data_IF_073461760350
#
_entry.id   IF_073461760350
#
_cell.length_a   1.000
_cell.length_b   1.000
_cell.length_c   1.000
_cell.angle_alpha   90.00
_cell.angle_beta   90.00
_cell.angle_gamma   90.00
#
_symmetry.space_group_name_H-M   'P 1'
#
loop_
_entity.id
_entity.type
_entity.pdbx_description
1 polymer ?
#
# COMPACT_ATOMS: atom_id res chain seq x y z
N UNK A 1 10.49 -31.47 -6.93
CA UNK A 1 9.71 -30.38 -7.80
C UNK A 1 8.80 -30.14 -7.45
N UNK A 2 8.69 -28.65 -7.24
CA UNK A 2 7.67 -27.69 -6.69
C UNK A 2 7.17 -26.51 -7.72
N UNK A 3 6.13 -26.36 -7.93
CA UNK A 3 5.21 -25.98 -8.89
C UNK A 3 4.33 -24.31 -8.16
N UNK A 4 5.33 -23.38 -8.93
CA UNK A 4 4.55 -22.19 -8.72
C UNK A 4 4.21 -21.09 -9.12
N UNK A 5 3.08 -20.78 -8.58
CA UNK A 5 1.90 -19.65 -10.03
C UNK A 5 2.64 -18.44 -9.25
N UNK A 6 2.43 -17.39 -10.26
CA UNK A 6 2.83 -16.28 -9.54
C UNK A 6 1.32 -15.57 -10.71
N UNK A 7 0.60 -15.20 -10.19
CA UNK A 7 -0.86 -14.65 -10.61
C UNK A 7 -0.76 -13.23 -10.67
N UNK A 8 -0.25 -12.25 -11.63
CA UNK A 8 -0.36 -11.06 -11.89
C UNK A 8 -1.01 -11.28 -13.79
N UNK A 9 -1.20 -9.69 -13.57
CA UNK A 9 -1.56 -8.97 -14.88
C UNK A 9 -0.45 -8.90 -15.81
N UNK A 10 -0.80 -8.44 -16.73
CA UNK A 10 0.27 -8.65 -17.10
C UNK A 10 1.08 -7.07 -17.74
N UNK A 11 0.19 -5.86 -17.41
CA UNK A 11 0.79 -4.92 -16.55
C UNK A 11 1.65 -4.08 -15.82
N UNK A 12 1.22 -5.51 -14.70
CA UNK A 12 1.89 -5.67 -13.37
C UNK A 12 2.86 -6.40 -13.97
N UNK A 13 3.32 -7.33 -14.68
CA UNK A 13 4.43 -8.20 -14.80
C UNK A 13 5.58 -6.96 -15.27
N UNK A 14 5.04 -6.42 -16.56
CA UNK A 14 5.84 -5.31 -17.38
C UNK A 14 6.70 -3.93 -16.03
N UNK A 15 5.61 -3.78 -14.72
CA UNK A 15 5.70 -3.04 -14.29
C UNK A 15 7.13 -3.84 -13.37
N UNK A 16 6.96 -5.01 -13.05
CA UNK A 16 8.52 -5.79 -12.52
C UNK A 16 9.31 -5.91 -13.05
N UNK A 17 9.11 -5.63 -14.31
CA UNK A 17 10.43 -5.89 -15.18
C UNK A 17 10.66 -7.33 -15.66
N UNK A 18 9.82 -7.73 -15.59
CA UNK A 18 9.70 -9.42 -16.01
C UNK A 18 9.33 -9.77 -17.41
N UNK A 19 9.91 -10.31 -17.93
CA UNK A 19 9.74 -10.73 -19.66
C UNK A 19 9.04 -11.76 -19.92
N UNK A 20 9.49 -12.97 -19.01
CA UNK A 20 9.76 -14.55 -19.09
C UNK A 20 8.37 -14.78 -18.37
N UNK A 21 7.35 -15.62 -18.70
CA UNK A 21 6.14 -15.99 -18.43
C UNK A 21 6.46 -17.58 -17.57
N UNK A 22 7.50 -18.61 -17.78
CA UNK A 22 7.29 -19.86 -17.36
C UNK A 22 9.16 -19.69 -17.63
N UNK A 23 9.47 -20.12 -15.95
CA UNK A 23 11.48 -20.35 -16.29
C UNK A 23 11.27 -21.40 -14.88
N UNK A 24 12.42 -22.46 -14.83
CA UNK A 24 12.83 -23.16 -13.96
C UNK A 24 14.35 -23.14 -13.54
N UNK A 25 14.76 -23.81 -12.32
CA UNK A 25 15.89 -23.93 -11.70
C UNK A 25 16.07 -24.14 -10.48
N UNK A 26 16.96 -25.07 -9.84
CA UNK A 26 17.62 -25.41 -8.97
C UNK A 26 17.64 -24.35 -7.41
N UNK A 27 16.79 -24.90 -6.30
CA UNK A 27 16.58 -24.48 -5.50
C UNK A 27 16.72 -25.00 -4.10
N UNK A 28 17.60 -25.10 -3.13
CA UNK A 28 17.45 -25.99 -1.81
C UNK A 28 17.42 -27.53 -2.18
N UNK A 29 18.21 -28.21 -3.14
CA UNK A 29 17.81 -29.92 -3.80
C UNK A 29 16.51 -30.14 -4.52
N UNK A 30 15.71 -28.67 -5.22
CA UNK A 30 14.37 -28.91 -5.29
C UNK A 30 14.22 -28.30 -6.71
N UNK A 31 14.02 -28.93 -7.62
CA UNK A 31 13.72 -28.01 -8.94
C UNK A 31 12.26 -27.68 -8.98
N UNK A 32 12.40 -25.88 -9.36
CA UNK A 32 11.31 -25.06 -9.05
C UNK A 32 10.68 -24.75 -10.30
N UNK A 33 9.58 -24.92 -10.30
CA UNK A 33 8.86 -24.48 -11.63
C UNK A 33 8.15 -23.85 -11.67
N UNK A 34 8.41 -22.05 -12.11
CA UNK A 34 7.37 -20.80 -11.90
C UNK A 34 6.74 -20.45 -13.70
N UNK A 35 5.53 -20.22 -13.01
CA UNK A 35 4.20 -19.57 -14.54
C UNK A 35 3.81 -18.49 -13.38
N UNK A 36 4.35 -17.19 -14.11
CA UNK A 36 4.40 -16.03 -14.03
C UNK A 36 2.91 -15.41 -15.12
N UNK A 37 1.89 -15.84 -14.65
CA UNK A 37 0.57 -15.03 -15.70
C UNK A 37 -0.61 -14.88 -14.73
N UNK A 38 -2.11 -15.23 -16.00
CA UNK A 38 -3.21 -14.76 -15.56
C UNK A 38 -3.97 -16.77 -15.76
N UNK A 39 -3.11 -17.28 -16.39
CA UNK A 39 -3.68 -18.99 -15.91
C UNK A 39 -3.60 -19.65 -14.96
N UNK A 40 -4.65 -20.29 -14.10
CA UNK A 40 -4.92 -20.85 -13.06
C UNK A 40 -5.14 -22.15 -13.68
N UNK A 41 -5.28 -22.77 -14.77
CA UNK A 41 -5.75 -24.18 -14.83
C UNK A 41 -4.84 -25.61 -14.72
N UNK A 42 -3.83 -24.85 -14.36
CA UNK A 42 -2.65 -26.15 -14.08
C UNK A 42 -2.28 -26.43 -12.90
N UNK A 43 -2.12 -27.27 -12.24
CA UNK A 43 -2.04 -27.96 -10.19
C UNK A 43 -0.85 -27.13 -10.24
N UNK A 44 -0.55 -26.37 -8.98
CA UNK A 44 0.37 -25.79 -8.36
C UNK A 44 0.53 -26.25 -6.94
N UNK A 45 1.46 -26.26 -6.65
CA UNK A 45 2.30 -26.26 -4.94
C UNK A 45 2.10 -24.90 -4.24
N UNK A 46 2.22 -24.04 -5.18
CA UNK A 46 2.28 -22.38 -3.89
C UNK A 46 1.69 -21.38 -5.42
N UNK A 47 0.74 -20.68 -4.96
CA UNK A 47 0.08 -20.00 -5.49
C UNK A 47 0.05 -18.87 -4.81
N UNK A 48 1.11 -17.51 -5.66
CA UNK A 48 0.99 -15.90 -5.62
C UNK A 48 -0.15 -14.94 -6.02
N UNK A 49 -1.28 -15.10 -5.70
CA UNK A 49 -2.55 -14.20 -6.31
C UNK A 49 -2.44 -12.59 -6.22
N UNK A 50 -1.97 -12.01 -6.94
CA UNK A 50 -2.93 -10.33 -6.78
C UNK A 50 -3.78 -10.38 -7.17
N UNK A 51 -5.08 -9.93 -6.97
CA UNK A 51 -6.26 -9.89 -7.43
C UNK A 51 -6.13 -8.31 -8.09
N UNK A 52 -6.59 -9.36 -9.57
CA UNK A 52 -6.92 -7.83 -10.67
C UNK A 52 -8.67 -7.52 -10.65
N UNK A 53 -9.50 -7.92 -10.85
CA UNK A 53 -11.02 -7.43 -10.36
C UNK A 53 -11.56 -8.45 -9.79
N UNK A 54 -13.23 -8.62 -9.69
CA UNK A 54 -14.06 -9.03 -8.92
C UNK A 54 -13.58 -10.54 -9.71
N UNK A 55 -14.13 -10.73 -10.39
CA UNK A 55 -14.22 -11.94 -11.47
C UNK A 55 -12.79 -12.70 -11.40
N UNK A 56 -11.62 -11.85 -11.62
CA UNK A 56 -10.40 -12.38 -10.99
C UNK A 56 -10.20 -13.33 -9.90
N UNK A 57 -10.86 -12.34 -8.85
CA UNK A 57 -11.40 -12.72 -7.17
C UNK A 57 -11.97 -14.06 -7.37
N UNK A 58 -12.80 -14.30 -8.19
CA UNK A 58 -13.63 -15.40 -8.23
C UNK A 58 -12.94 -16.88 -8.43
N UNK A 59 -12.54 -16.44 -9.69
CA UNK A 59 -11.48 -17.61 -10.77
C UNK A 59 -10.23 -17.77 -9.65
N UNK A 60 -9.35 -17.09 -8.92
CA UNK A 60 -8.61 -17.60 -8.05
C UNK A 60 -8.81 -18.13 -6.55
N UNK A 61 -10.08 -18.33 -6.08
CA UNK A 61 -10.60 -18.80 -4.84
C UNK A 61 -11.21 -20.00 -5.51
N UNK A 62 -11.75 -19.95 -6.57
CA UNK A 62 -12.07 -21.73 -7.66
C UNK A 62 -11.34 -22.43 -7.53
N UNK A 63 -9.94 -21.82 -8.16
CA UNK A 63 -8.50 -22.21 -8.27
C UNK A 63 -7.48 -23.03 -6.67
N UNK A 64 -7.92 -22.27 -5.96
CA UNK A 64 -7.60 -22.27 -4.70
C UNK A 64 -8.58 -24.05 -3.90
N UNK A 65 -9.91 -23.64 -4.20
CA UNK A 65 -10.59 -24.85 -3.77
C UNK A 65 -10.26 -26.15 -4.58
N UNK A 66 -9.92 -25.83 -5.81
CA UNK A 66 -9.74 -27.08 -6.33
C UNK A 66 -7.70 -27.75 -6.09
N UNK A 67 -7.40 -27.23 -5.28
CA UNK A 67 -5.75 -27.07 -4.89
C UNK A 67 -5.35 -27.31 -3.35
N UNK A 68 -6.40 -27.83 -2.62
CA UNK A 68 -6.37 -27.59 -1.02
C UNK A 68 -4.90 -27.66 -0.68
N UNK A 69 -4.17 -29.07 -0.80
CA UNK A 69 -2.99 -28.76 -0.45
C UNK A 69 -1.93 -27.25 -0.74
N UNK A 70 -2.27 -27.06 -1.43
CA UNK A 70 -1.54 -25.52 -2.04
C UNK A 70 -1.11 -24.32 -1.22
N UNK A 71 0.23 -24.30 -0.96
CA UNK A 71 0.14 -22.66 -0.50
C UNK A 71 0.02 -21.43 -0.63
N UNK A 72 -1.23 -20.59 -0.29
CA UNK A 72 -1.03 -19.06 -1.15
C UNK A 72 -0.24 -18.06 -0.25
N UNK A 73 0.01 -17.21 -1.28
CA UNK A 73 0.93 -16.23 -0.70
C UNK A 73 0.68 -14.99 -1.33
N UNK A 74 -0.36 -13.98 -1.05
CA UNK A 74 -0.80 -13.80 0.29
C UNK A 74 -2.28 -14.27 0.34
N UNK A 75 -3.04 -14.89 1.35
CA UNK A 75 -4.01 -14.94 1.49
C UNK A 75 -5.36 -13.81 0.81
N UNK A 76 -6.61 -14.55 0.51
CA UNK A 76 -7.07 -13.35 -0.35
C UNK A 76 -7.88 -12.15 0.43
N UNK A 77 -8.10 -12.87 1.62
CA UNK A 77 -8.59 -12.07 3.22
C UNK A 77 -7.75 -10.59 3.34
N UNK A 78 -6.03 -11.14 3.41
CA UNK A 78 -5.01 -10.15 3.38
C UNK A 78 -5.12 -9.19 2.47
N UNK A 79 -5.12 -9.50 1.08
CA UNK A 79 -5.30 -8.50 -0.30
C UNK A 79 -6.41 -7.85 0.21
N UNK A 80 -7.41 -8.01 0.70
CA UNK A 80 -9.11 -7.52 0.48
C UNK A 80 -8.95 -6.30 2.11
N UNK A 81 -8.50 -6.73 2.91
CA UNK A 81 -8.08 -5.75 3.67
C UNK A 81 -7.34 -4.50 3.46
N UNK A 82 -6.24 -4.73 2.30
CA UNK A 82 -5.22 -3.68 2.16
C UNK A 82 -5.54 -2.91 1.03
N UNK A 83 -6.88 -3.39 -0.13
CA UNK A 83 -7.74 -2.51 -0.96
C UNK A 83 -8.82 -1.84 -0.20
N UNK A 84 -8.96 -1.85 1.30
CA UNK A 84 -9.62 -0.86 1.82
C UNK A 84 -8.74 -0.18 2.71
N UNK A 85 -8.67 1.48 2.39
CA UNK A 85 -7.88 2.10 3.69
C UNK A 85 -8.89 2.15 4.18
N UNK A 86 -10.19 2.07 4.66
CA UNK A 86 -10.70 2.04 6.43
C UNK A 86 -10.37 0.77 6.53
N UNK A 87 -9.85 -0.60 5.98
CA UNK A 87 -9.96 -1.90 6.67
C UNK A 87 -8.29 -1.92 7.45
N UNK A 88 -7.64 -0.48 5.86
CA UNK A 88 -6.14 -1.01 6.89
C UNK A 88 -5.73 0.00 7.92
N UNK A 89 -6.73 1.41 8.25
CA UNK A 89 -6.44 2.13 9.08
C UNK A 89 -7.13 1.34 10.52
N UNK A 90 -7.90 0.97 10.46
CA UNK A 90 -8.76 -0.13 11.70
C UNK A 90 -7.61 -1.01 11.95
N UNK A 91 -7.21 -1.66 11.00
CA UNK A 91 -6.02 -3.15 11.24
C UNK A 91 -4.61 -2.19 12.05
N UNK A 92 -4.35 -1.32 12.00
CA UNK A 92 -3.04 -0.41 11.97
C UNK A 92 -3.29 0.20 13.65
N UNK A 93 -4.93 0.52 13.77
CA UNK A 93 -5.05 1.17 15.28
C UNK A 93 -5.34 -0.48 16.10
N UNK A 94 -5.96 -0.98 15.95
CA UNK A 94 -5.72 -2.54 16.35
C UNK A 94 -5.00 -3.24 16.92
N UNK A 95 -3.55 -2.87 16.31
CA UNK A 95 -2.27 -3.44 16.58
C UNK A 95 -1.91 -2.50 17.33
N UNK A 96 -1.93 -0.95 17.90
CA UNK A 96 -1.13 0.25 18.08
C UNK A 96 -0.13 0.97 17.31
N UNK A 97 -0.38 0.45 15.95
CA UNK A 97 0.44 0.92 15.24
C UNK A 97 0.22 2.45 14.48
N UNK A 98 1.08 3.41 15.21
CA UNK A 98 0.78 4.55 14.70
C UNK A 98 0.71 4.83 13.60
N UNK A 99 -0.81 5.79 13.08
CA UNK A 99 -1.24 5.81 11.79
C UNK A 99 -2.00 7.24 12.16
N UNK A 100 -2.08 8.15 11.25
CA UNK A 100 -2.90 9.79 11.77
C UNK A 100 -4.24 9.24 12.08
N UNK A 101 -4.95 9.92 12.53
CA UNK A 101 -6.38 10.08 12.82
C UNK A 101 -7.08 10.11 11.65
N UNK A 102 -8.01 9.25 11.96
CA UNK A 102 -8.96 9.64 10.68
C UNK A 102 -10.09 8.80 10.81
N UNK A 103 -11.62 9.35 10.02
CA UNK A 103 -12.55 8.98 10.09
C UNK A 103 -13.24 8.75 8.35
N UNK A 104 -13.85 7.59 8.68
CA UNK A 104 -15.02 7.22 7.75
C UNK A 104 -16.10 8.03 6.97
N UNK A 105 -16.38 8.26 6.01
CA UNK A 105 -17.55 9.05 5.59
C UNK A 105 -17.79 8.56 4.10
N UNK A 106 -19.07 7.97 4.11
CA UNK A 106 -19.37 7.11 3.48
C UNK A 106 -20.50 8.28 2.45
N UNK A 107 -20.96 9.61 2.73
CA UNK A 107 -21.69 10.18 2.09
C UNK A 107 -21.27 11.85 2.41
N UNK A 108 -22.45 12.76 1.87
CA UNK A 108 -22.39 14.11 1.97
C UNK A 108 -23.42 14.12 3.03
N UNK A 109 -23.96 13.59 3.47
CA UNK A 109 -25.43 13.53 4.42
C UNK A 109 -24.45 13.43 5.62
N UNK A 110 -23.17 12.32 5.66
CA UNK A 110 -23.12 11.72 6.87
C UNK A 110 -21.82 13.04 7.48
N UNK A 111 -21.08 13.47 6.55
CA UNK A 111 -19.93 14.45 6.40
C UNK A 111 -21.16 15.53 7.10
N UNK A 112 -22.16 16.10 6.88
CA UNK A 112 -22.74 16.90 7.82
C UNK A 112 -23.36 16.97 8.89
N UNK A 113 -23.67 16.00 9.19
CA UNK A 113 -23.92 15.07 10.61
C UNK A 113 -22.21 15.71 11.72
N UNK A 114 -20.78 14.92 11.21
CA UNK A 114 -19.96 14.95 11.64
C UNK A 114 -19.85 16.06 11.70
N UNK A 115 -20.02 17.40 10.89
CA UNK A 115 -19.30 18.70 10.92
C UNK A 115 -20.08 19.12 11.91
N UNK A 116 -21.26 19.04 12.12
CA UNK A 116 -22.33 19.76 13.30
C UNK A 116 -22.26 19.70 14.67
N UNK A 117 -21.53 17.98 14.81
CA UNK A 117 -20.66 16.92 15.90
C UNK A 117 -19.80 17.79 16.19
N UNK A 118 -19.06 17.95 15.45
CA UNK A 118 -17.17 18.11 15.34
C UNK A 118 -16.94 19.85 14.88
N UNK A 119 -17.92 20.65 15.56
CA UNK A 119 -17.02 21.86 15.21
C UNK A 119 -15.94 22.86 15.08
N UNK A 120 -14.48 21.48 15.99
CA UNK A 120 -13.33 22.10 16.24
C UNK A 120 -12.75 20.87 15.25
N UNK A 121 -12.60 20.50 13.86
CA UNK A 121 -11.92 19.70 13.37
C UNK A 121 -10.71 20.33 13.21
N UNK A 122 -9.60 19.76 13.24
CA UNK A 122 -8.37 20.29 13.42
C UNK A 122 -7.78 20.51 11.96
N UNK A 123 -7.77 20.94 11.42
CA UNK A 123 -7.12 21.10 9.78
C UNK A 123 -5.61 21.33 10.01
N UNK A 124 -5.14 21.53 8.96
CA UNK A 124 -5.38 20.89 7.85
C UNK A 124 -5.68 19.07 7.95
N UNK A 125 -6.47 18.57 6.86
CA UNK A 125 -6.82 17.19 6.83
C UNK A 125 -6.83 16.75 5.65
N UNK A 126 -6.91 15.37 4.88
CA UNK A 126 -6.42 15.09 3.55
C UNK A 126 -7.56 14.06 3.69
N UNK A 127 -8.14 14.09 2.48
CA UNK A 127 -9.50 12.98 1.80
C UNK A 127 -8.76 12.14 1.19
N UNK A 128 -9.17 10.83 1.59
CA UNK A 128 -8.51 9.98 0.06
C UNK A 128 -9.67 8.69 -0.20
N UNK A 129 -10.02 8.39 -1.04
CA UNK A 129 -11.21 7.61 -1.79
C UNK A 129 -10.91 6.48 -0.54
N UNK A 130 -12.38 5.61 -0.34
CA UNK A 130 -11.80 4.06 0.39
C UNK A 130 -11.24 3.26 -0.33
N UNK A 131 -11.10 2.69 -1.47
CA UNK A 131 -10.41 1.79 -2.36
C UNK A 131 -9.14 2.57 -2.34
N UNK A 132 -8.05 1.98 -2.66
CA UNK A 132 -6.63 1.39 -2.04
C UNK A 132 -5.80 1.30 -3.39
N UNK A 133 -6.07 0.99 -4.39
CA UNK A 133 -5.84 0.59 -5.66
C UNK A 133 -6.76 0.67 -6.67
N UNK A 134 -6.78 -0.25 -7.73
CA UNK A 134 -7.67 -0.46 -8.58
C UNK A 134 -8.12 0.90 -9.87
N UNK A 135 -7.78 2.23 -9.69
CA UNK A 135 -8.34 2.88 -10.48
C UNK A 135 -7.44 4.36 -10.08
N UNK A 136 -7.11 4.85 -11.37
CA UNK A 136 -7.37 6.66 -11.34
C UNK A 136 -7.72 7.33 -10.52
N UNK A 137 -9.36 6.77 -9.73
CA UNK A 137 -10.07 7.66 -8.73
C UNK A 137 -9.35 7.70 -7.57
N UNK A 138 -8.99 6.01 -7.78
CA UNK A 138 -8.54 5.48 -5.72
C UNK A 138 -7.19 6.17 -5.82
N UNK A 139 -6.40 6.85 -6.35
CA UNK A 139 -5.26 7.91 -6.52
C UNK A 139 -6.14 9.26 -6.19
N UNK A 140 -7.12 9.52 -5.91
CA UNK A 140 -7.33 11.25 -6.20
C UNK A 140 -7.62 11.35 -4.86
N UNK A 141 -6.98 12.53 -4.08
CA UNK A 141 -6.72 12.82 -2.81
C UNK A 141 -7.19 14.22 -2.93
N UNK A 142 -7.53 14.81 -1.43
CA UNK A 142 -8.11 16.10 -1.82
C UNK A 142 -7.30 16.36 -0.09
N UNK A 143 -6.91 17.86 -0.21
CA UNK A 143 -6.26 18.92 1.17
C UNK A 143 -7.54 19.70 1.01
N UNK A 144 -7.70 19.80 2.19
CA UNK A 144 -8.53 20.61 3.21
C UNK A 144 -8.25 21.49 4.42
N UNK A 145 -8.09 22.85 3.94
CA UNK A 145 -7.39 23.79 5.21
C UNK A 145 -8.00 24.74 5.82
N UNK A 146 -9.41 24.80 4.87
CA UNK A 146 -10.80 25.63 5.51
C UNK A 146 -12.21 24.92 5.26
N UNK A 147 -12.81 25.16 6.61
CA UNK A 147 -14.21 24.47 6.79
C UNK A 147 -15.28 24.39 5.13
N UNK A 148 -14.39 25.30 4.47
CA UNK A 148 -15.69 25.67 3.46
C UNK A 148 -15.28 24.62 2.27
N UNK A 149 -13.79 23.29 2.61
CA UNK A 149 -13.21 23.14 1.60
C UNK A 149 -14.20 21.30 1.54
N UNK A 150 -14.53 21.22 2.58
CA UNK A 150 -15.32 20.28 2.92
C UNK A 150 -16.64 20.17 1.99
N UNK A 151 -16.75 21.13 0.95
CA UNK A 151 -17.77 21.22 0.26
C UNK A 151 -17.23 20.48 -0.90
N UNK A 152 -16.39 19.79 -1.68
CA UNK A 152 -15.36 19.45 -2.83
C UNK A 152 -15.06 18.44 -2.27
N UNK A 153 -15.46 17.85 -1.12
CA UNK A 153 -14.98 16.52 -0.85
C UNK A 153 -15.77 14.92 -1.82
N UNK A 154 -14.82 14.09 -2.52
CA UNK A 154 -15.59 13.31 -2.74
C UNK A 154 -15.83 12.13 -2.17
N UNK A 155 -17.19 11.02 -2.21
CA UNK A 155 -16.98 9.85 -1.21
C UNK A 155 -17.54 8.71 -1.92
N UNK A 156 -17.22 7.91 -1.43
CA UNK A 156 -16.97 7.77 -0.35
C UNK A 156 -15.61 7.66 0.19
N UNK A 157 -15.25 8.10 1.21
CA UNK A 157 -13.88 8.18 1.48
C UNK A 157 -13.33 8.23 2.91
N UNK A 158 -11.86 8.25 3.13
CA UNK A 158 -11.20 8.40 4.41
C UNK A 158 -11.08 10.02 4.99
N UNK A 159 -11.50 10.50 5.62
CA UNK A 159 -10.76 12.06 6.22
C UNK A 159 -9.74 11.59 7.29
N UNK A 160 -8.41 12.07 7.10
CA UNK A 160 -7.53 11.81 7.76
C UNK A 160 -6.51 13.36 8.18
N UNK A 161 -6.09 12.98 9.39
CA UNK A 161 -5.19 14.59 9.99
C UNK A 161 -3.89 14.25 8.74
N UNK A 162 -3.66 15.56 8.43
CA UNK A 162 -2.54 15.86 7.67
C UNK A 162 -1.67 16.05 8.68
N UNK A 163 -0.43 15.24 8.37
CA UNK A 163 0.78 15.57 8.97
C UNK A 163 1.27 16.19 8.41
N UNK A 164 2.63 17.67 9.06
CA UNK A 164 3.22 18.07 8.27
C UNK A 164 4.54 17.46 8.89
N UNK A 165 5.26 16.82 7.50
CA UNK A 165 6.45 15.93 7.41
C UNK A 165 7.74 16.80 6.39
N UNK A 166 7.62 17.56 6.44
CA UNK A 166 9.04 18.47 5.80
C UNK A 166 8.94 18.28 4.20
N UNK A 167 8.01 17.86 3.62
CA UNK A 167 7.92 16.90 1.68
C UNK A 167 8.72 15.98 2.31
N UNK A 168 9.04 14.75 3.05
CA UNK A 168 9.97 14.11 3.16
C UNK A 168 8.85 12.32 3.31
N UNK A 169 9.25 11.41 2.43
CA UNK A 169 8.07 10.41 2.74
C UNK A 169 9.54 9.04 2.48
N UNK A 170 9.02 8.32 3.16
CA UNK A 170 10.04 7.22 3.03
C UNK A 170 9.13 5.85 2.38
N UNK A 171 9.58 5.33 1.45
CA UNK A 171 8.78 4.39 1.12
C UNK A 171 9.58 2.89 0.71
N UNK A 172 8.65 1.91 1.98
CA UNK A 172 9.76 0.81 1.95
C UNK A 172 9.42 -0.78 1.64
N UNK A 173 10.13 -1.39 1.26
CA UNK A 173 9.75 -2.49 0.36
C UNK A 173 10.00 -3.94 1.18
N UNK A 174 8.97 -4.67 1.58
CA UNK A 174 9.25 -5.85 2.18
C UNK A 174 8.93 -7.39 1.41
N UNK A 175 9.57 -8.00 1.83
CA UNK A 175 9.18 -9.51 1.53
C UNK A 175 9.24 -10.30 2.92
N UNK A 176 8.31 -10.84 3.27
CA UNK A 176 8.15 -11.20 4.29
C UNK A 176 8.84 -10.47 5.92
N UNK A 177 9.50 -10.93 6.42
CA UNK A 177 10.21 -10.23 6.98
C UNK A 177 11.00 -9.53 7.00
N UNK A 178 11.86 -9.35 6.16
CA UNK A 178 13.22 -8.45 5.26
C UNK A 178 12.68 -7.07 4.76
N UNK A 179 13.39 -6.35 5.18
CA UNK A 179 13.52 -4.85 4.44
C UNK A 179 14.01 -5.18 3.16
N UNK A 180 13.75 -5.22 2.13
CA UNK A 180 14.61 -5.49 0.99
C UNK A 180 15.11 -3.61 0.14
N UNK A 181 14.29 -3.25 0.47
CA UNK A 181 14.95 -1.84 0.38
C UNK A 181 13.91 -0.53 0.31
N UNK A 182 14.55 0.53 0.77
CA UNK A 182 13.78 1.82 1.24
C UNK A 182 14.22 3.05 0.05
N UNK A 183 13.76 3.87 -0.14
CA UNK A 183 13.80 4.79 -0.64
C UNK A 183 13.51 5.93 -0.23
N UNK A 184 13.39 7.21 -0.07
CA UNK A 184 13.22 8.76 0.46
C UNK A 184 12.73 9.38 -0.92
N UNK A 185 11.47 9.77 -0.69
CA UNK A 185 11.20 10.76 -1.63
C UNK A 185 10.07 11.90 -1.69
N UNK A 186 10.70 12.67 -2.27
CA UNK A 186 9.50 13.92 -2.48
C UNK A 186 8.10 13.69 -2.10
N UNK A 187 7.40 14.41 -1.26
CA UNK A 187 6.04 14.60 -0.84
C UNK A 187 5.24 15.81 -0.46
N UNK A 188 3.90 15.79 -0.16
CA UNK A 188 3.22 17.20 0.03
C UNK A 188 4.31 18.00 0.99
N UNK A 189 3.98 19.16 0.84
CA UNK A 189 5.16 19.83 1.29
C UNK A 189 4.14 20.88 3.37
N UNK A 190 4.42 21.36 3.95
CA UNK A 190 4.01 21.68 5.73
C UNK A 190 3.21 22.73 4.99
N UNK A 191 1.92 22.75 5.24
CA UNK A 191 1.01 23.61 5.49
C UNK A 191 0.48 23.98 6.75
N UNK A 192 0.82 25.19 6.90
CA UNK A 192 0.46 26.18 7.78
C UNK A 192 -0.60 27.44 7.85
N UNK A 193 -0.11 28.35 8.43
CA UNK A 193 -1.24 29.23 8.45
C UNK A 193 -1.35 30.18 7.04
N UNK A 194 -0.17 30.32 6.62
CA UNK A 194 0.09 30.79 5.47
C UNK A 194 -0.69 30.83 4.18
N UNK A 195 -0.94 29.19 4.01
CA UNK A 195 -1.43 28.72 3.23
C UNK A 195 -3.27 28.96 3.03
N UNK A 196 -3.06 29.94 1.41
CA UNK A 196 -4.34 30.96 1.81
C UNK A 196 -5.64 29.92 1.19
N UNK A 197 -5.03 28.66 0.50
CA UNK A 197 -6.26 27.80 -0.53
C UNK A 197 -6.97 27.07 0.62
N UNK A 198 -8.32 26.77 0.57
CA UNK A 198 -9.33 26.34 1.10
C UNK A 198 -9.30 25.00 1.16
N UNK A 199 -8.91 24.37 0.04
CA UNK A 199 -8.65 23.25 -0.36
C UNK A 199 -7.57 23.11 -1.91
N UNK A 200 -7.48 21.92 -1.78
CA UNK A 200 -6.63 21.47 -3.26
C UNK A 200 -6.47 20.11 -3.67
N UNK A 201 -6.95 19.75 -5.07
CA UNK A 201 -7.20 18.35 -5.23
C UNK A 201 -5.44 17.61 -5.91
N UNK A 202 -5.34 16.42 -6.06
CA UNK A 202 -3.89 16.00 -6.86
C UNK A 202 -4.73 14.72 -6.92
N UNK A 203 -3.70 13.81 -7.87
CA UNK A 203 -3.53 12.64 -7.93
C UNK A 203 -2.16 12.33 -7.27
N UNK A 204 -2.58 11.06 -6.42
CA UNK A 204 -0.58 10.66 -6.15
C UNK A 204 0.26 9.76 -6.92
N UNK A 205 -0.31 9.56 -7.92
CA UNK A 205 0.23 8.34 -8.77
C UNK A 205 0.84 9.59 -10.24
N UNK A 206 0.31 10.83 -10.17
CA UNK A 206 0.75 11.83 -10.86
C UNK A 206 1.51 13.07 -10.78
N UNK A 207 3.02 13.01 -10.48
CA UNK A 207 3.93 13.59 -10.34
C UNK A 207 3.15 15.13 -10.55
N UNK A 208 3.03 15.72 -12.18
CA UNK A 208 2.88 16.91 -12.22
C UNK A 208 1.56 17.57 -11.57
N UNK A 209 0.55 16.41 -11.17
CA UNK A 209 -0.65 17.41 -10.22
C UNK A 209 0.13 17.66 -8.80
N UNK A 210 0.88 16.95 -8.53
CA UNK A 210 1.84 17.47 -7.15
C UNK A 210 2.53 18.37 -7.26
N UNK A 211 3.30 18.65 -8.14
CA UNK A 211 4.57 19.57 -8.07
C UNK A 211 3.93 21.01 -7.65
N UNK A 212 3.00 21.40 -7.64
CA UNK A 212 2.40 22.68 -7.38
C UNK A 212 2.65 22.55 -5.69
N UNK A 213 2.22 21.70 -5.79
CA UNK A 213 2.16 21.42 -3.58
C UNK A 213 3.17 21.30 -2.89
N UNK A 214 4.54 20.50 -3.82
CA UNK A 214 5.42 20.28 -2.86
C UNK A 214 6.54 21.31 -3.16
N UNK A 215 6.71 21.17 -1.84
CA UNK A 215 8.29 22.55 -0.88
C UNK A 215 9.29 21.48 -1.28
N UNK A 216 10.50 22.52 -1.52
CA UNK A 216 11.72 22.15 -1.39
C UNK A 216 12.08 21.37 0.20
N UNK A 217 11.88 20.41 0.52
CA UNK A 217 11.98 19.22 1.54
C UNK A 217 13.20 20.07 2.90
N UNK A 218 12.97 20.33 3.83
CA UNK A 218 13.91 20.41 4.50
C UNK A 218 14.24 18.84 4.99
N UNK A 219 15.59 18.74 5.26
CA UNK A 219 16.38 17.62 5.25
C UNK A 219 15.48 16.80 6.71
N UNK A 220 14.99 16.03 6.65
CA UNK A 220 14.59 15.36 8.55
C UNK A 220 15.56 14.12 8.39
N UNK A 221 15.43 14.02 9.69
CA UNK A 221 16.63 12.69 10.37
C UNK A 221 15.81 11.40 9.84
N UNK A 222 16.62 10.74 8.60
CA UNK A 222 16.04 9.30 8.09
C UNK A 222 15.91 8.60 9.19
N UNK A 223 15.00 7.61 8.51
CA UNK A 223 14.73 6.30 9.36
C UNK A 223 15.97 5.57 9.13
N UNK A 224 16.39 4.92 10.04
CA UNK A 224 17.48 3.88 10.26
C UNK A 224 16.69 2.76 9.76
N UNK A 225 17.78 1.79 9.67
CA UNK A 225 17.88 0.03 9.04
C UNK A 225 16.47 -0.12 10.37
N UNK A 226 17.43 -0.43 11.41
CA UNK A 226 16.53 -1.42 12.42
C UNK A 226 15.14 -0.56 12.90
N UNK A 227 14.80 1.03 12.73
CA UNK A 227 13.09 1.02 12.62
C UNK A 227 12.66 0.96 11.47
N UNK A 228 13.03 0.35 10.23
CA UNK A 228 12.23 -0.02 9.06
C UNK A 228 11.79 -1.44 9.62
N UNK A 229 12.94 -1.81 9.86
CA UNK A 229 12.69 -3.68 10.32
C UNK A 229 11.29 -3.84 11.44
N UNK A 230 12.12 -3.08 12.08
CA UNK A 230 10.95 -2.96 13.52
C UNK A 230 9.25 -2.43 12.36
N UNK A 231 9.15 -2.04 12.17
CA UNK A 231 7.96 -1.67 11.32
C UNK A 231 7.43 -2.76 10.42
N UNK A 232 8.40 -3.16 9.37
CA UNK A 232 8.19 -4.38 8.64
C UNK A 232 7.86 -5.62 9.51
N UNK A 233 8.26 -6.02 10.75
CA UNK A 233 8.04 -7.30 11.83
C UNK A 233 6.63 -6.73 12.28
N UNK A 234 6.44 -5.49 12.76
CA UNK A 234 5.14 -5.57 13.17
C UNK A 234 3.94 -5.39 12.12
N UNK A 235 4.39 -5.03 10.64
CA UNK A 235 3.11 -4.88 9.69
C UNK A 235 3.01 -6.10 9.35
N UNK A 236 3.92 -6.94 8.83
CA UNK A 236 3.76 -7.91 8.62
C UNK A 236 3.43 -9.30 9.67
N UNK A 237 3.11 -8.83 11.05
CA UNK A 237 2.24 -9.74 11.87
C UNK A 237 1.25 -9.21 11.93
N UNK A 238 0.85 -8.08 11.89
CA UNK A 238 -0.40 -7.49 12.10
C UNK A 238 -1.35 -8.13 10.98
N UNK A 239 -1.06 -8.05 9.61
CA UNK A 239 -2.25 -8.03 8.69
C UNK A 239 -1.34 -9.30 7.78
N UNK A 240 -1.06 -10.20 8.89
CA UNK A 240 -0.02 -11.40 8.10
C UNK A 240 -0.32 -11.66 6.71
N UNK A 241 0.50 -10.63 6.49
CA UNK A 241 1.18 -10.47 4.77
C UNK A 241 3.16 -10.85 4.84
N UNK A 242 3.27 -11.21 3.67
CA UNK A 242 4.35 -11.67 3.42
C UNK A 242 5.07 -10.17 1.78
N UNK A 243 4.15 -10.15 1.13
CA UNK A 243 4.54 -9.16 0.12
C UNK A 243 3.69 -7.76 0.41
N UNK A 244 4.59 -7.07 0.96
CA UNK A 244 3.82 -5.31 0.93
C UNK A 244 5.19 -4.80 0.49
N UNK A 245 4.61 -3.13 0.29
CA UNK A 245 5.49 -2.25 0.74
C UNK A 245 4.56 -1.18 1.69
N UNK A 246 4.81 -0.20 2.55
CA UNK A 246 4.76 0.83 3.34
C UNK A 246 5.36 2.12 3.37
N UNK A 247 4.89 3.06 3.18
CA UNK A 247 4.61 4.44 3.00
C UNK A 247 4.98 5.11 4.92
N UNK A 248 5.94 5.63 5.07
CA UNK A 248 6.18 5.87 6.21
C UNK A 248 6.88 7.65 6.08
N UNK A 249 5.83 8.77 7.24
CA UNK A 249 6.59 10.02 7.08
C UNK A 249 6.76 9.63 8.93
N UNK A 250 7.90 11.02 9.14
CA UNK A 250 8.43 11.48 10.45
C UNK A 250 7.39 12.83 10.62
N UNK A 251 6.72 13.45 11.73
CA UNK A 251 6.13 14.36 11.98
C UNK A 251 7.39 15.35 12.52
N UNK A 252 6.93 16.54 11.62
CA UNK A 252 7.82 17.64 11.92
C UNK A 252 7.48 18.60 13.63
N UNK A 253 8.56 18.49 13.98
CA UNK A 253 8.30 19.12 15.32
C UNK A 253 8.73 17.85 16.52
N UNK A 254 7.57 16.88 16.54
CA UNK A 254 7.80 16.16 16.94
C UNK A 254 8.70 14.80 17.27
N UNK A 255 9.13 14.67 15.77
CA UNK A 255 9.71 13.40 15.05
C UNK A 255 9.04 12.14 15.00
N UNK A 256 8.07 11.80 15.52
CA UNK A 256 7.06 10.86 15.62
C UNK A 256 6.65 9.92 14.45
N UNK A 257 6.78 9.14 14.20
CA UNK A 257 6.72 8.15 12.87
C UNK A 257 4.91 8.01 13.02
N UNK A 258 5.09 7.86 11.37
CA UNK A 258 3.49 7.23 10.67
C UNK A 258 3.56 6.60 9.94
N UNK A 259 2.76 5.63 9.78
CA UNK A 259 1.98 4.77 8.78
C UNK A 259 0.98 5.36 7.96
N UNK A 260 1.45 6.06 6.87
CA UNK A 260 0.28 6.46 6.02
C UNK A 260 -0.65 5.80 4.81
N UNK A 261 -0.12 5.12 4.34
CA UNK A 261 -0.40 3.90 3.23
C UNK A 261 0.66 2.62 3.60
N UNK A 262 -0.25 1.51 2.60
CA UNK A 262 0.49 -0.02 2.80
C UNK A 262 -0.33 -0.21 1.47
N UNK A 263 1.01 -0.83 0.82
CA UNK A 263 0.66 -2.01 -0.26
C UNK A 263 0.74 -2.97 -0.86
N UNK A 264 0.08 -4.18 -0.98
CA UNK A 264 0.16 -5.28 -1.30
C UNK A 264 1.04 -5.67 -2.50
N UNK A 265 1.54 -6.47 -2.24
CA UNK A 265 2.80 -6.86 -3.42
C UNK A 265 3.01 -5.29 -4.50
N UNK A 266 3.74 -4.75 -4.09
CA UNK A 266 4.43 -3.76 -4.75
C UNK A 266 5.73 -4.04 -5.64
N UNK A 267 5.29 -2.91 -7.30
CA UNK A 267 7.02 -3.38 -7.76
C UNK A 267 8.05 -3.24 -7.61
N UNK A 268 8.39 -2.89 -6.31
CA UNK A 268 10.16 -3.25 -5.83
C UNK A 268 11.11 -2.78 -6.72
N UNK A 269 10.32 -1.84 -7.35
CA UNK A 269 11.47 -0.73 -8.07
C UNK A 269 12.00 -1.75 -9.42
N UNK A 270 11.51 -2.82 -10.05
CA UNK A 270 12.33 -3.65 -10.62
C UNK A 270 13.59 -4.44 -10.44
N UNK A 271 13.71 -4.25 -8.92
CA UNK A 271 14.89 -4.98 -7.94
C UNK A 271 15.12 -6.10 -8.76
N UNK A 272 13.95 -6.88 -8.65
CA UNK A 272 14.25 -8.71 -9.11
C UNK A 272 13.97 -9.10 -10.36
N UNK A 273 14.97 -10.03 -10.77
CA UNK A 273 14.63 -10.71 -11.91
C UNK A 273 13.41 -11.94 -11.44
N UNK A 274 12.39 -12.50 -12.32
CA UNK A 274 11.99 -13.76 -11.96
C UNK A 274 12.16 -14.67 -11.08
N UNK A 275 12.89 -15.26 -11.38
CA UNK A 275 14.03 -15.89 -10.59
C UNK A 275 14.36 -15.68 -9.28
N UNK A 276 15.25 -14.35 -9.09
CA UNK A 276 15.54 -13.82 -7.93
C UNK A 276 14.36 -13.56 -6.77
N UNK A 277 13.35 -12.87 -7.73
CA UNK A 277 12.28 -12.69 -6.67
C UNK A 277 11.64 -14.11 -5.96
N UNK A 278 11.48 -14.73 -6.15
CA UNK A 278 10.86 -16.35 -6.25
C UNK A 278 11.92 -17.18 -5.14
N UNK A 279 13.41 -17.27 -5.49
CA UNK A 279 14.27 -17.33 -4.65
C UNK A 279 13.98 -16.91 -2.90
N UNK A 280 14.02 -15.40 -3.17
CA UNK A 280 13.59 -14.32 -1.75
C UNK A 280 12.26 -15.03 -1.00
N UNK A 281 11.42 -14.97 -2.02
CA UNK A 281 9.93 -15.40 -1.14
C UNK A 281 10.30 -17.05 -1.01
N UNK A 282 10.35 -17.91 -1.44
CA UNK A 282 10.98 -19.29 -0.96
C UNK A 282 11.48 -19.19 0.20
N UNK A 283 12.46 -18.16 0.61
CA UNK A 283 13.42 -18.23 1.79
C UNK A 283 13.09 -17.40 2.59
N UNK A 284 11.91 -16.35 2.50
CA UNK A 284 11.47 -15.97 4.02
C UNK A 284 10.06 -16.85 4.14
N UNK A 285 9.54 -17.50 3.27
CA UNK A 285 8.57 -18.63 3.89
C UNK A 285 9.08 -19.86 4.12
N UNK A 286 10.44 -20.22 4.09
CA UNK A 286 11.04 -20.76 4.45
C UNK A 286 10.57 -22.22 4.28
N UNK A 287 10.83 -22.44 2.78
CA UNK A 287 10.54 -23.28 1.48
C UNK A 287 11.47 -24.13 1.03
#
# INVERSE_FOLDING_TARGET
MKKVIIHISDAKKKKMGWNENNISFCYKNNVINVYCGSDLTQPFDILLPKIINDQDCQRILDSIKNNPDALVIDPIQTQQIIQSRKLTYERLTQYGIDCPRFIVIQSHQEMMIFLNKHQNIHLPVITKPIPSQGSHESHEMTIINHPNGFNYVKYPCVIQEYINHNGQLTKVFCIGKKVISSTIQESLGNIDSSCKLEYFSFNNEDPESKKKYFLTSSQMKPFTPMELQNYCDLLSKAFNITLFGFDIIRENGTGKPYIIDINHFPSYNKSFSLQSFTEELLNECGI
#
